data_IF_178272453513
#
_entry.id   IF_178272453513
#
_cell.length_a   1.000
_cell.length_b   1.000
_cell.length_c   1.000
_cell.angle_alpha   90.00
_cell.angle_beta   90.00
_cell.angle_gamma   90.00
#
_symmetry.space_group_name_H-M   'P 1'
#
loop_
_entity.id
_entity.type
_entity.pdbx_description
1 polymer ?
#
# COMPACT_ATOMS: atom_id res chain seq x y z
N UNK A 1 -33.17 -24.28 -30.61
CA UNK A 1 -32.56 -22.87 -30.32
C UNK A 1 -32.49 -22.21 -29.10
N UNK A 2 -31.71 -22.52 -28.12
CA UNK A 2 -31.90 -22.35 -27.03
C UNK A 2 -31.00 -20.69 -26.74
N UNK A 3 -32.38 -19.72 -26.64
CA UNK A 3 -31.52 -18.38 -26.50
C UNK A 3 -30.24 -18.39 -25.68
N UNK A 4 -29.60 -18.06 -26.08
CA UNK A 4 -28.20 -17.47 -24.96
C UNK A 4 -28.83 -16.51 -24.35
N UNK A 5 -28.65 -16.62 -23.44
CA UNK A 5 -28.80 -15.75 -22.10
C UNK A 5 -27.71 -14.70 -21.95
N UNK A 6 -27.91 -13.24 -21.79
CA UNK A 6 -27.15 -12.41 -22.55
C UNK A 6 -26.19 -12.95 -21.15
N UNK A 7 -25.17 -13.21 -20.83
CA UNK A 7 -23.39 -13.20 -19.99
C UNK A 7 -24.40 -11.94 -19.63
N UNK A 8 -24.45 -11.69 -17.86
CA UNK A 8 -24.07 -10.23 -17.41
C UNK A 8 -22.83 -9.71 -18.19
N UNK A 9 -23.04 -8.22 -18.59
CA UNK A 9 -21.92 -7.75 -18.89
C UNK A 9 -21.26 -7.58 -18.16
N UNK A 10 -20.15 -8.00 -18.15
CA UNK A 10 -18.98 -8.51 -17.11
C UNK A 10 -18.91 -6.84 -16.20
N UNK A 11 -19.65 -7.47 -15.09
CA UNK A 11 -19.63 -6.49 -14.11
C UNK A 11 -18.23 -5.80 -13.97
N UNK A 12 -17.73 -4.46 -14.88
CA UNK A 12 -16.74 -3.95 -14.75
C UNK A 12 -16.31 -3.83 -13.11
N UNK A 13 -14.89 -4.83 -12.18
CA UNK A 13 -14.91 -4.14 -10.97
C UNK A 13 -14.45 -2.77 -10.87
N UNK A 14 -15.35 -2.02 -10.13
CA UNK A 14 -15.07 -0.77 -10.16
C UNK A 14 -13.44 -0.47 -9.29
N UNK A 15 -12.79 -1.58 -8.60
CA UNK A 15 -11.86 -1.37 -7.93
C UNK A 15 -10.86 -1.15 -8.83
N UNK A 16 -10.85 -1.86 -9.97
CA UNK A 16 -9.50 -1.98 -11.24
C UNK A 16 -9.84 -0.88 -12.21
N UNK A 17 -10.73 -0.08 -12.06
CA UNK A 17 -10.94 0.85 -12.61
C UNK A 17 -10.57 2.47 -11.70
N UNK A 18 -10.79 2.35 -10.81
CA UNK A 18 -10.36 3.18 -9.57
C UNK A 18 -8.82 3.00 -9.47
N UNK A 19 -7.80 2.18 -9.74
CA UNK A 19 -6.67 1.59 -9.73
C UNK A 19 -6.29 1.93 -10.79
N UNK A 20 -6.76 2.11 -12.22
CA UNK A 20 -6.38 2.20 -13.43
C UNK A 20 -6.51 3.66 -14.04
N UNK A 21 -7.46 4.33 -13.39
CA UNK A 21 -8.01 5.94 -13.86
C UNK A 21 -7.46 6.60 -12.79
N UNK A 22 -6.62 5.99 -11.80
CA UNK A 22 -6.15 6.90 -10.62
C UNK A 22 -4.33 6.73 -10.72
N UNK A 23 -3.94 7.89 -11.12
CA UNK A 23 -2.50 8.39 -11.12
C UNK A 23 -1.80 8.21 -10.04
N UNK A 24 -2.98 8.15 -8.67
CA UNK A 24 -2.03 7.44 -7.25
C UNK A 24 -1.77 6.31 -7.37
N UNK A 25 -2.35 5.15 -8.30
CA UNK A 25 -2.36 3.34 -7.60
C UNK A 25 -0.68 3.49 -8.73
N UNK A 26 -0.53 3.95 -10.11
CA UNK A 26 0.74 4.00 -10.84
C UNK A 26 1.91 4.62 -9.94
N UNK A 27 1.84 5.40 -9.28
CA UNK A 27 2.34 6.61 -9.04
C UNK A 27 2.92 5.67 -7.51
N UNK A 28 2.12 5.03 -6.25
CA UNK A 28 2.72 4.40 -5.84
C UNK A 28 4.13 3.13 -6.29
N UNK A 29 3.59 2.30 -7.30
CA UNK A 29 4.45 1.41 -8.24
C UNK A 29 5.55 2.13 -8.27
N UNK A 30 5.69 3.17 -8.90
CA UNK A 30 6.46 3.79 -9.42
C UNK A 30 7.84 4.30 -8.34
N UNK A 31 7.33 4.89 -7.25
CA UNK A 31 8.05 5.17 -6.43
C UNK A 31 8.82 4.48 -5.51
N UNK A 32 7.91 3.06 -5.22
CA UNK A 32 8.23 2.18 -4.60
C UNK A 32 9.51 1.25 -5.49
N UNK A 33 8.99 1.26 -6.98
CA UNK A 33 10.42 0.69 -7.97
C UNK A 33 11.43 1.15 -8.02
N UNK A 34 11.40 2.43 -8.45
CA UNK A 34 12.71 3.59 -7.88
C UNK A 34 13.71 3.74 -6.79
N UNK A 35 12.70 3.80 -5.60
CA UNK A 35 13.45 3.21 -4.11
C UNK A 35 14.11 1.58 -4.50
N UNK A 36 13.68 0.71 -3.99
CA UNK A 36 13.92 -0.85 -4.46
C UNK A 36 15.27 -0.48 -5.52
N UNK A 37 14.81 -0.24 -6.82
CA UNK A 37 16.01 -0.05 -7.95
C UNK A 37 17.07 0.74 -7.22
N UNK A 38 17.05 1.43 -6.20
CA UNK A 38 18.19 2.80 -6.95
C UNK A 38 19.77 2.22 -5.61
N UNK A 39 19.26 0.89 -5.00
CA UNK A 39 20.43 0.31 -4.77
C UNK A 39 20.38 -1.23 -4.16
N UNK A 40 21.19 -1.26 -2.75
CA UNK A 40 21.29 -2.16 -1.50
C UNK A 40 19.56 -2.25 -1.08
N UNK A 41 18.79 -3.07 -1.22
CA UNK A 41 17.63 -3.64 -0.19
C UNK A 41 18.12 -4.77 0.59
N UNK A 42 17.24 -4.44 1.72
CA UNK A 42 16.77 -6.00 2.46
C UNK A 42 15.35 -6.25 2.33
N UNK A 43 14.88 -7.16 2.58
CA UNK A 43 13.27 -7.68 2.95
C UNK A 43 13.23 -8.02 4.42
N UNK A 44 12.08 -7.01 4.77
CA UNK A 44 11.23 -6.98 5.71
C UNK A 44 10.11 -8.17 5.76
N UNK A 45 9.85 -8.98 6.70
CA UNK A 45 8.36 -10.12 7.01
C UNK A 45 7.25 -8.40 8.32
N UNK A 46 6.39 -8.89 7.35
CA UNK A 46 5.19 -8.03 8.39
C UNK A 46 3.72 -8.95 8.22
N UNK A 47 2.62 -8.29 9.01
CA UNK A 47 1.68 -8.99 9.51
C UNK A 47 0.96 -9.73 7.70
N UNK A 48 0.79 -9.16 6.55
CA UNK A 48 0.39 -9.69 5.67
C UNK A 48 -0.99 -9.54 5.49
N UNK A 49 -1.70 -8.85 6.45
CA UNK A 49 -2.95 -7.91 6.80
C UNK A 49 -2.68 -6.40 7.08
N UNK A 50 -4.25 -6.34 6.70
CA UNK A 50 -4.42 -4.58 7.36
C UNK A 50 -4.64 -4.64 8.43
N UNK A 51 -3.73 -3.82 9.09
CA UNK A 51 -3.61 -3.62 9.94
C UNK A 51 -3.62 -1.92 10.66
N UNK A 52 -4.17 -1.19 11.46
CA UNK A 52 -3.79 0.01 11.98
C UNK A 52 -2.35 -0.55 12.72
N UNK A 53 -1.55 0.73 12.17
CA UNK A 53 0.09 0.32 13.04
C UNK A 53 0.41 2.14 12.96
N UNK A 54 1.15 1.96 14.15
CA UNK A 54 1.48 3.30 15.01
C UNK A 54 3.36 3.40 15.31
N UNK A 55 3.45 4.21 15.06
CA UNK A 55 5.06 5.20 15.58
C UNK A 55 5.65 4.77 17.31
N UNK A 56 5.98 4.65 17.51
CA UNK A 56 6.38 4.78 18.85
C UNK A 56 7.89 5.26 19.05
N UNK A 57 8.22 6.45 19.96
CA UNK A 57 10.02 6.81 20.03
C UNK A 57 9.73 6.25 21.08
N UNK A 58 11.27 5.49 21.26
CA UNK A 58 11.85 4.82 22.12
C UNK A 58 13.20 5.26 22.58
N UNK A 59 14.11 4.85 23.42
CA UNK A 59 15.01 4.97 24.00
C UNK A 59 15.95 4.42 22.52
N UNK A 60 15.83 3.92 21.83
CA UNK A 60 16.68 2.74 20.69
C UNK A 60 16.68 3.28 19.68
N UNK A 61 15.36 4.28 19.47
CA UNK A 61 15.14 5.06 18.21
C UNK A 61 13.14 4.70 18.11
N UNK A 62 13.16 4.24 16.71
CA UNK A 62 11.35 4.08 16.79
C UNK A 62 10.90 2.74 16.68
N UNK A 63 9.85 2.72 16.95
CA UNK A 63 9.51 1.28 16.86
C UNK A 63 8.05 1.10 16.15
N UNK A 64 7.49 0.37 15.30
CA UNK A 64 6.53 0.16 14.68
C UNK A 64 6.10 -0.58 15.38
N UNK A 65 4.68 -0.39 15.72
CA UNK A 65 3.58 -1.69 16.35
C UNK A 65 1.87 -1.43 15.94
N UNK A 66 2.09 -3.08 15.73
CA UNK A 66 0.73 -3.56 14.35
C UNK A 66 0.51 -4.98 15.23
N UNK A 67 -0.29 -4.19 15.79
CA UNK A 67 -1.18 -5.61 16.71
C UNK A 67 -0.16 -6.07 18.06
N UNK A 68 0.26 -7.39 17.56
CA UNK A 68 1.00 -8.03 18.54
C UNK A 68 2.68 -7.46 18.73
N UNK A 69 2.80 -7.17 17.14
CA UNK A 69 4.27 -7.22 16.46
C UNK A 69 4.40 -5.89 16.75
N UNK A 70 6.06 -6.00 16.50
CA UNK A 70 7.07 -4.50 17.43
C UNK A 70 8.34 -4.93 16.32
N UNK A 71 8.21 -3.75 15.75
CA UNK A 71 9.33 -3.62 14.65
C UNK A 71 10.51 -2.55 15.22
N UNK A 72 11.69 -2.56 15.28
CA UNK A 72 12.42 -1.70 15.77
C UNK A 72 13.55 -1.10 14.60
N UNK A 73 12.76 0.59 14.14
CA UNK A 73 13.49 1.22 13.46
C UNK A 73 14.71 2.20 13.72
N UNK A 74 15.65 2.35 13.00
CA UNK A 74 16.99 2.95 13.53
C UNK A 74 16.21 4.51 13.46
N UNK A 75 15.91 4.80 12.76
CA UNK A 75 15.24 6.35 12.38
C UNK A 75 13.78 6.62 11.99
N UNK A 76 12.71 7.56 11.66
CA UNK A 76 11.67 7.91 11.58
C UNK A 76 11.24 7.23 10.08
N UNK A 77 11.89 7.58 9.55
CA UNK A 77 11.76 7.50 7.96
C UNK A 77 11.45 6.40 7.74
N UNK A 78 11.82 5.28 8.64
CA UNK A 78 12.60 3.90 8.21
C UNK A 78 10.84 3.51 8.77
N UNK A 79 10.49 4.04 9.98
CA UNK A 79 9.50 3.63 10.79
C UNK A 79 8.10 4.08 9.94
N UNK A 80 8.25 5.32 8.86
CA UNK A 80 7.39 5.77 8.27
C UNK A 80 6.61 4.79 7.54
N UNK A 81 7.82 4.46 6.43
CA UNK A 81 8.28 3.19 5.06
C UNK A 81 7.21 2.12 6.19
N UNK A 82 7.63 1.45 7.00
CA UNK A 82 7.16 0.16 7.65
C UNK A 82 5.60 0.22 8.28
N UNK A 83 5.82 1.54 8.61
CA UNK A 83 3.97 1.50 9.04
C UNK A 83 3.02 1.59 7.47
N UNK A 84 3.85 2.68 6.57
CA UNK A 84 3.02 2.73 5.26
C UNK A 84 2.77 1.41 4.86
N UNK A 85 3.02 0.29 4.56
CA UNK A 85 3.27 -1.01 4.03
C UNK A 85 2.61 -2.02 4.65
N UNK A 86 2.46 -1.93 6.14
CA UNK A 86 1.85 -2.41 6.99
C UNK A 86 0.19 -1.96 7.20
N UNK A 87 0.32 -1.24 6.90
CA UNK A 87 -1.21 -0.40 6.57
C UNK A 87 -1.86 -1.03 5.54
N UNK A 88 -1.33 -1.24 4.45
CA UNK A 88 -1.62 -1.37 3.19
C UNK A 88 -1.28 -3.29 3.08
N UNK A 89 -1.14 -3.52 4.41
CA UNK A 89 -1.39 -4.75 4.52
C UNK A 89 -0.05 -6.09 3.43
N UNK A 90 0.72 -5.35 3.50
CA UNK A 90 2.13 -6.31 2.70
C UNK A 90 2.28 -7.67 3.66
N UNK A 91 2.75 -8.93 3.25
CA UNK A 91 3.20 -9.39 3.53
C UNK A 91 4.53 -9.15 4.30
N UNK A 92 5.09 -8.98 3.14
CA UNK A 92 6.70 -8.53 3.10
C UNK A 92 6.98 -7.36 2.42
N UNK A 93 8.08 -6.68 2.79
CA UNK A 93 8.50 -5.55 1.61
C UNK A 93 10.57 -5.63 1.91
N UNK A 94 10.25 -4.64 0.62
CA UNK A 94 11.90 -4.23 0.28
C UNK A 94 12.59 -3.03 0.86
N UNK A 95 12.89 -2.96 1.60
CA UNK A 95 13.25 -1.70 2.24
C UNK A 95 15.13 -1.41 1.32
N UNK A 96 15.18 -0.49 0.99
CA UNK A 96 16.73 0.17 0.93
C UNK A 96 17.41 0.56 2.29
N UNK A 97 18.42 0.18 2.19
CA UNK A 97 19.26 0.40 3.30
C UNK A 97 19.93 2.11 3.33
N UNK A 98 19.92 2.44 2.08
CA UNK A 98 20.61 3.69 2.29
C UNK A 98 19.07 4.55 2.73
N UNK A 99 19.00 5.36 3.72
CA UNK A 99 17.84 6.00 4.33
C UNK A 99 17.51 7.34 3.74
N UNK A 100 18.63 8.07 2.83
CA UNK A 100 18.64 9.26 2.05
C UNK A 100 17.13 8.51 1.03
N UNK A 101 17.43 7.38 0.50
CA UNK A 101 16.48 7.00 -0.43
C UNK A 101 15.06 6.93 0.02
N UNK A 102 14.55 6.33 1.42
CA UNK A 102 13.19 6.36 2.19
C UNK A 102 13.01 7.43 2.25
N UNK A 103 13.71 8.52 2.98
CA UNK A 103 13.43 9.74 3.14
C UNK A 103 13.00 10.78 1.78
N UNK A 104 13.36 10.27 0.55
CA UNK A 104 13.04 11.08 -0.63
C UNK A 104 11.41 10.67 -0.93
N UNK A 105 11.41 9.60 -0.53
CA UNK A 105 10.22 8.75 -1.83
C UNK A 105 9.13 8.83 -0.48
N UNK A 106 9.31 8.67 0.78
CA UNK A 106 8.08 9.00 1.83
C UNK A 106 7.18 9.68 2.06
N UNK A 107 7.68 10.90 1.97
CA UNK A 107 6.13 12.68 1.65
C UNK A 107 5.56 11.84 0.31
N UNK A 108 5.74 11.51 -0.66
CA UNK A 108 5.13 11.22 -2.12
C UNK A 108 4.62 10.11 -1.69
N UNK A 109 4.93 8.71 -0.92
CA UNK A 109 4.18 7.73 -1.18
C UNK A 109 3.39 8.38 -0.29
N UNK A 110 3.05 8.46 0.79
CA UNK A 110 1.87 8.91 1.94
C UNK A 110 1.12 9.95 1.63
N UNK A 111 1.53 10.73 0.27
CA UNK A 111 0.77 11.60 -0.07
C UNK A 111 -0.41 10.74 -1.14
N UNK A 112 0.62 9.71 -1.96
CA UNK A 112 -0.27 9.18 -3.16
C UNK A 112 -1.39 8.33 -2.53
N UNK A 113 -1.26 7.45 -1.19
CA UNK A 113 -1.62 6.99 -0.66
C UNK A 113 -2.87 7.33 -0.08
N UNK A 114 -2.89 8.80 0.70
CA UNK A 114 -3.52 9.63 0.75
C UNK A 114 -4.78 9.72 -0.36
N UNK A 115 -4.19 10.35 -0.80
CA UNK A 115 -4.95 10.47 -2.76
C UNK A 115 -5.55 9.26 -2.54
N UNK A 116 -5.11 7.82 -2.87
CA UNK A 116 -5.56 7.06 -3.23
C UNK A 116 -6.94 6.92 -2.79
N UNK A 117 -6.87 6.94 -0.91
CA UNK A 117 -7.69 6.57 0.22
C UNK A 117 -8.77 7.68 -0.29
N UNK A 118 -8.85 8.24 -0.31
CA UNK A 118 -9.50 10.29 -0.64
C UNK A 118 -10.41 9.78 -1.78
N UNK A 119 -10.07 9.32 -3.06
CA UNK A 119 -10.60 8.98 -3.92
C UNK A 119 -11.62 7.76 -3.97
N UNK A 120 -11.25 6.85 -3.38
CA UNK A 120 -12.13 5.75 -2.99
C UNK A 120 -13.10 5.78 -2.37
N UNK A 121 -13.29 6.91 -0.89
CA UNK A 121 -14.09 7.28 -0.12
C UNK A 121 -15.33 8.09 -0.96
N UNK A 122 -14.72 9.57 -1.25
CA UNK A 122 -15.41 10.33 -2.22
C UNK A 122 -16.47 9.31 -3.26
N UNK A 123 -15.95 7.81 -3.79
CA UNK A 123 -17.11 6.98 -4.46
C UNK A 123 -17.99 6.72 -3.82
N UNK A 124 -18.12 6.60 -2.34
CA UNK A 124 -19.16 5.90 -1.38
C UNK A 124 -19.30 6.67 -0.24
N UNK A 125 -19.81 7.78 -0.98
CA UNK A 125 -19.74 9.18 0.53
C UNK A 125 -21.23 8.66 1.81
N UNK A 126 -21.84 7.76 1.10
CA UNK A 126 -23.55 7.47 1.59
C UNK A 126 -23.08 5.99 2.72
N UNK A 127 -21.90 5.27 1.94
CA UNK A 127 -21.83 3.98 2.56
C UNK A 127 -20.56 3.53 2.60
N UNK A 128 -19.96 4.20 4.06
CA UNK A 128 -18.65 3.72 4.10
C UNK A 128 -17.78 2.14 4.48
N UNK A 129 -19.12 1.91 4.65
CA UNK A 129 -18.45 0.08 4.86
C UNK A 129 -18.08 -0.50 3.09
N UNK A 130 -19.13 -0.15 2.33
CA UNK A 130 -18.89 -0.44 1.11
C UNK A 130 -17.44 0.51 0.69
N UNK A 131 -16.81 1.53 1.05
CA UNK A 131 -16.25 1.84 0.71
C UNK A 131 -14.62 1.50 1.11
N UNK A 132 -14.93 0.84 2.37
CA UNK A 132 -13.98 0.58 3.35
C UNK A 132 -13.55 -0.96 2.70
N UNK A 133 -14.54 -1.52 1.86
CA UNK A 133 -14.57 -3.22 1.18
C UNK A 133 -14.02 -2.67 0.00
N UNK A 134 -14.31 -1.81 -0.68
CA UNK A 134 -13.39 -1.49 -2.52
C UNK A 134 -11.94 -1.31 -2.04
N UNK A 135 -11.98 -0.10 -0.80
CA UNK A 135 -10.34 0.22 -0.33
C UNK A 135 -9.62 -1.10 -0.15
N UNK A 136 -10.19 -2.24 0.27
CA UNK A 136 -9.41 -3.27 0.56
C UNK A 136 -9.23 -4.41 -0.25
N UNK A 137 -9.77 -4.40 -1.65
CA UNK A 137 -10.22 -4.90 -2.83
C UNK A 137 -8.85 -3.89 -3.67
N UNK A 138 -8.78 -2.89 -3.82
CA UNK A 138 -7.97 -1.97 -4.16
C UNK A 138 -6.38 -2.01 -3.75
N UNK A 139 -6.66 -2.13 -2.69
CA UNK A 139 -5.06 -2.69 -1.91
C UNK A 139 -4.14 -4.06 -2.23
N UNK A 140 -5.26 -5.39 -2.33
CA UNK A 140 -4.84 -6.46 -2.91
C UNK A 140 -4.54 -6.05 -4.47
N UNK A 141 -5.05 -5.62 -4.79
CA UNK A 141 -4.61 -5.32 -5.98
C UNK A 141 -3.33 -4.70 -6.28
N UNK A 142 -3.23 -3.39 -5.25
CA UNK A 142 -1.92 -2.60 -5.15
C UNK A 142 -0.69 -3.99 -4.76
N UNK A 143 -0.78 -5.05 -3.90
CA UNK A 143 -0.08 -5.85 -3.53
C UNK A 143 0.68 -6.60 -4.35
N UNK A 144 -0.26 -6.84 -5.47
CA UNK A 144 -0.29 -8.03 -6.69
C UNK A 144 1.21 -7.06 -7.37
N UNK A 145 0.72 -5.76 -8.31
CA UNK A 145 1.32 -5.01 -8.98
C UNK A 145 2.75 -4.81 -8.45
N UNK A 146 2.90 -4.56 -7.03
CA UNK A 146 4.19 -4.56 -6.44
C UNK A 146 5.02 -5.67 -6.45
N UNK A 147 4.39 -6.84 -5.99
CA UNK A 147 4.99 -8.25 -6.35
C UNK A 147 5.02 -9.06 -7.42
N UNK A 148 4.76 -8.13 -8.72
CA UNK A 148 5.31 -8.67 -10.29
C UNK A 148 6.32 -7.81 -10.76
N UNK A 149 6.53 -6.99 -9.37
CA UNK A 149 7.69 -6.09 -10.23
C UNK A 149 9.29 -6.76 -10.05
N UNK A 150 10.00 -6.80 -11.25
CA UNK A 150 11.25 -7.36 -11.46
C UNK A 150 11.90 -7.25 -9.87
N UNK A 151 12.62 -8.45 -9.42
CA UNK A 151 13.39 -8.18 -8.19
C UNK A 151 15.21 -7.50 -8.43
#
# INVERSE_FOLDING_TARGET
MTPRLPQPAQARIPHLEILDDSPDGARIVELYAGAVGSGRTRTLRLLGRKHAARIIHTLLGYEVQSSYRRIQCPDLVTARYLRLFSELGFRSIRLPYDPTVTARVIPELEAAVENLESRVRALFPRDPRLGAYVLRRVYAILRRRIRALPA
#
